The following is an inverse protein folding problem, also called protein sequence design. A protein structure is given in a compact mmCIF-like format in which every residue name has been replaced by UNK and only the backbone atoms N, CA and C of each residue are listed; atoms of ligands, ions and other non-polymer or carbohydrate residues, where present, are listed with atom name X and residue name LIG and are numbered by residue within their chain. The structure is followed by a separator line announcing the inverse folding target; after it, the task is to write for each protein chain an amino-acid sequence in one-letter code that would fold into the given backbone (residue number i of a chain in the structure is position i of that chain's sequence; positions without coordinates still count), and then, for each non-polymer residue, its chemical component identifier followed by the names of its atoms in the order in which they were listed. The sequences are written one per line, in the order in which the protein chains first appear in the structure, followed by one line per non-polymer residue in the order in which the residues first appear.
data_IF_637357562655
#
_entry.id   IF_637357562655
#
_cell.length_a   1.000
_cell.length_b   1.000
_cell.length_c   1.000
_cell.angle_alpha   90.00
_cell.angle_beta   90.00
_cell.angle_gamma   90.00
#
_symmetry.space_group_name_H-M   'P 1'
#
loop_
_entity.id
_entity.type
_entity.pdbx_description
1 polymer ?
#
# COMPACT_ATOMS: atom_id res chain seq x y z
N UNK A 1 68.20 -8.80 -31.73
CA UNK A 1 67.68 -8.53 -30.60
C UNK A 1 66.35 -8.29 -30.47
N UNK A 2 65.29 -9.20 -30.70
CA UNK A 2 64.05 -8.76 -31.17
C UNK A 2 63.37 -8.77 -29.38
N UNK A 3 62.65 -7.88 -28.88
CA UNK A 3 62.05 -7.94 -27.36
C UNK A 3 60.44 -7.89 -27.79
N UNK A 4 60.11 -8.91 -27.51
CA UNK A 4 58.82 -9.63 -27.59
C UNK A 4 58.07 -8.38 -26.50
N UNK A 5 56.97 -7.66 -26.44
CA UNK A 5 56.39 -7.29 -25.97
C UNK A 5 54.69 -7.82 -25.41
N UNK A 6 54.45 -8.46 -25.07
CA UNK A 6 53.38 -9.13 -24.65
C UNK A 6 52.67 -8.46 -23.56
N UNK A 7 51.41 -7.98 -24.61
CA UNK A 7 50.59 -6.92 -24.06
C UNK A 7 49.28 -7.70 -23.00
N UNK A 8 48.87 -7.90 -21.87
CA UNK A 8 48.59 -8.34 -20.78
C UNK A 8 46.89 -7.62 -21.01
N UNK A 9 46.35 -8.04 -22.15
CA UNK A 9 44.72 -7.65 -22.05
C UNK A 9 43.88 -8.41 -20.77
N UNK A 10 43.65 -6.95 -19.62
CA UNK A 10 42.76 -7.58 -18.82
C UNK A 10 41.53 -7.50 -19.27
N UNK A 11 40.35 -8.63 -19.05
CA UNK A 11 38.96 -8.97 -18.66
C UNK A 11 38.52 -8.48 -17.91
N UNK A 12 38.12 -7.35 -17.75
CA UNK A 12 37.28 -6.72 -16.74
C UNK A 12 35.98 -7.37 -17.03
N UNK A 13 35.30 -8.55 -15.91
CA UNK A 13 34.37 -9.16 -16.26
C UNK A 13 33.36 -8.28 -15.28
N UNK A 14 32.65 -7.57 -15.82
CA UNK A 14 31.54 -6.96 -15.53
C UNK A 14 30.28 -7.87 -14.64
N UNK A 15 30.11 -8.60 -13.22
CA UNK A 15 29.06 -8.81 -12.93
C UNK A 15 28.32 -8.14 -12.75
N UNK A 16 27.12 -8.34 -13.94
CA UNK A 16 25.83 -8.32 -13.31
C UNK A 16 24.83 -8.55 -12.38
N UNK A 17 25.29 -8.02 -11.27
CA UNK A 17 24.12 -8.19 -10.07
C UNK A 17 22.78 -8.77 -10.76
N UNK A 18 22.44 -9.32 -11.47
CA UNK A 18 21.13 -10.05 -11.25
C UNK A 18 20.28 -9.80 -10.25
N UNK A 19 19.77 -8.68 -10.20
CA UNK A 19 18.78 -8.46 -8.87
C UNK A 19 17.74 -8.88 -9.43
N UNK A 20 17.28 -10.52 -8.16
CA UNK A 20 16.73 -11.62 -8.28
C UNK A 20 15.21 -11.20 -8.62
N UNK A 21 14.78 -11.30 -9.62
CA UNK A 21 13.23 -10.84 -9.63
C UNK A 21 12.28 -11.40 -9.17
N UNK A 22 11.07 -10.99 -8.54
CA UNK A 22 10.59 -11.90 -7.80
C UNK A 22 9.74 -12.35 -8.96
N UNK A 23 9.54 -13.94 -8.74
CA UNK A 23 9.19 -15.39 -8.84
C UNK A 23 7.68 -15.49 -9.80
N UNK A 24 6.79 -14.29 -9.43
CA UNK A 24 5.14 -14.41 -9.50
C UNK A 24 4.77 -12.47 -9.43
N UNK A 25 4.02 -12.31 -10.64
CA UNK A 25 3.36 -11.03 -9.96
C UNK A 25 1.67 -11.37 -9.98
N UNK A 26 1.59 -10.89 -8.75
CA UNK A 26 -0.38 -11.16 -9.21
C UNK A 26 -0.54 -9.65 -9.37
N UNK A 27 -1.95 -9.61 -9.15
CA UNK A 27 -2.90 -8.38 -9.46
C UNK A 27 -4.01 -8.72 -8.33
N UNK A 28 -4.16 -7.07 -7.02
CA UNK A 28 -5.02 -7.01 -6.72
C UNK A 28 -6.16 -7.63 -7.48
N UNK A 29 -7.46 -7.98 -7.26
CA UNK A 29 -8.57 -8.18 -7.46
C UNK A 29 -9.81 -7.36 -6.54
N UNK A 30 -10.33 -6.38 -7.57
CA UNK A 30 -10.75 -5.27 -7.05
C UNK A 30 -12.67 -5.72 -6.04
N UNK A 31 -12.51 -6.61 -6.94
CA UNK A 31 -13.97 -6.99 -6.69
C UNK A 31 -14.46 -8.35 -5.45
N UNK A 32 -13.07 -9.24 -5.34
CA UNK A 32 -12.55 -9.61 -4.04
C UNK A 32 -11.89 -9.14 -2.65
N UNK A 33 -11.76 -7.84 -2.70
CA UNK A 33 -10.50 -7.25 -1.65
C UNK A 33 -11.88 -6.34 -1.10
N UNK A 34 -11.33 -5.76 0.30
CA UNK A 34 -11.91 -4.69 0.90
C UNK A 34 -11.49 -3.97 1.23
N UNK A 35 -11.03 -2.70 1.09
CA UNK A 35 -10.43 -1.41 2.11
C UNK A 35 -10.74 -0.71 2.77
N UNK A 36 -10.86 -1.11 4.09
CA UNK A 36 -12.32 -0.50 5.13
C UNK A 36 -11.11 0.51 5.94
N UNK A 37 -11.95 1.58 6.43
CA UNK A 37 -11.04 2.35 7.58
C UNK A 37 -11.89 2.69 8.48
N UNK A 38 -11.54 3.43 9.39
CA UNK A 38 -12.37 3.63 11.04
C UNK A 38 -11.75 5.12 11.76
N UNK A 39 -12.80 5.59 11.70
CA UNK A 39 -12.50 7.19 12.64
C UNK A 39 -13.26 7.35 13.75
N UNK A 40 -12.99 7.29 15.21
CA UNK A 40 -13.76 7.54 15.89
C UNK A 40 -14.32 9.11 16.38
N UNK A 41 -15.84 8.97 16.83
CA UNK A 41 -16.26 10.18 16.99
C UNK A 41 -16.97 10.47 18.00
N UNK A 42 -17.84 11.26 18.55
CA UNK A 42 -18.00 11.57 19.96
C UNK A 42 -19.26 10.06 20.02
N UNK A 43 -20.16 9.85 19.44
CA UNK A 43 -20.43 8.82 19.75
C UNK A 43 -20.90 7.29 18.96
N UNK A 44 -19.63 7.05 18.66
CA UNK A 44 -19.10 5.90 17.99
C UNK A 44 -17.90 5.92 16.84
N UNK A 45 -17.92 5.03 16.38
CA UNK A 45 -16.71 5.12 14.99
C UNK A 45 -17.67 5.49 13.71
N UNK A 46 -17.17 6.40 13.19
CA UNK A 46 -17.59 6.15 11.35
C UNK A 46 -16.61 5.81 11.12
N UNK A 47 -17.39 4.78 10.07
CA UNK A 47 -16.49 3.79 9.20
C UNK A 47 -17.34 4.11 7.54
N UNK A 48 -16.00 3.23 6.77
CA UNK A 48 -16.02 3.82 5.41
C UNK A 48 -14.82 2.59 4.99
N UNK A 49 -15.15 2.74 3.73
CA UNK A 49 -14.32 2.10 2.48
C UNK A 49 -13.76 2.45 1.24
N UNK A 50 -13.23 2.44 0.68
CA UNK A 50 -12.86 2.56 -0.84
C UNK A 50 -13.13 1.01 -1.69
N UNK A 51 -14.02 2.10 -2.76
CA UNK A 51 -14.87 0.75 -3.01
C UNK A 51 -13.55 0.46 -4.86
N UNK A 52 -12.81 1.37 -5.06
CA UNK A 52 -12.39 1.49 -6.31
C UNK A 52 -10.86 1.32 -6.15
N UNK A 53 -9.88 0.71 -6.18
CA UNK A 53 -8.21 0.00 -6.02
C UNK A 53 -7.99 -0.32 -7.14
N UNK A 54 -6.73 -0.92 -7.17
CA UNK A 54 -5.67 -1.47 -7.89
C UNK A 54 -4.33 -2.05 -7.49
N UNK A 55 -3.80 -3.21 -8.13
CA UNK A 55 -2.10 -2.56 -7.15
C UNK A 55 -1.65 -4.12 -7.64
N UNK A 56 -0.39 -4.25 -7.62
CA UNK A 56 0.60 -5.36 -8.10
C UNK A 56 1.17 -5.74 -6.96
N UNK A 57 1.52 -7.12 -6.65
CA UNK A 57 1.93 -7.75 -5.88
C UNK A 57 3.38 -8.66 -6.54
N UNK A 58 4.62 -8.27 -6.37
CA UNK A 58 5.71 -9.38 -6.65
C UNK A 58 5.96 -10.02 -5.87
N UNK A 59 5.61 -11.39 -6.14
CA UNK A 59 5.73 -12.19 -4.92
C UNK A 59 6.85 -13.36 -5.25
N UNK A 60 7.76 -13.62 -3.77
CA UNK A 60 8.97 -14.83 -4.51
C UNK A 60 8.17 -15.15 -3.39
N UNK A 61 7.93 -16.69 -3.36
CA UNK A 61 7.63 -17.32 -1.93
C UNK A 61 8.77 -17.82 -1.38
N UNK A 62 9.42 -18.18 -2.01
CA UNK A 62 11.08 -18.27 -1.36
C UNK A 62 11.77 -17.62 -0.52
N UNK A 63 11.79 -16.43 -1.16
CA UNK A 63 12.34 -15.07 -0.23
C UNK A 63 11.29 -14.20 -0.55
N UNK A 64 10.30 -14.12 0.68
CA UNK A 64 9.56 -12.98 0.67
C UNK A 64 10.11 -11.86 0.81
N UNK A 65 11.28 -11.39 1.66
CA UNK A 65 11.83 -10.08 1.23
C UNK A 65 12.51 -9.83 0.38
N UNK A 66 12.21 -10.09 -0.93
CA UNK A 66 12.25 -9.89 -2.16
C UNK A 66 11.29 -9.33 -2.90
N UNK A 67 10.14 -9.63 -2.06
CA UNK A 67 8.54 -9.46 -3.02
C UNK A 67 8.31 -7.67 -2.29
N UNK A 68 7.74 -7.10 -4.11
CA UNK A 68 6.96 -5.66 -3.45
C UNK A 68 5.92 -5.52 -3.56
N UNK A 69 4.98 -4.41 -3.63
CA UNK A 69 3.99 -4.37 -3.25
C UNK A 69 3.52 -2.73 -3.81
N UNK A 70 2.64 -2.67 -4.61
CA UNK A 70 2.44 -1.40 -5.43
C UNK A 70 0.84 -1.43 -5.23
N UNK A 71 0.03 -0.19 -4.63
CA UNK A 71 -1.73 0.07 -4.67
C UNK A 71 -1.81 1.45 -4.82
N UNK A 72 -2.84 1.34 -5.81
CA UNK A 72 -3.37 2.84 -6.26
C UNK A 72 -4.67 2.40 -5.47
N UNK A 73 -5.23 3.82 -4.96
CA UNK A 73 -6.80 3.92 -4.44
C UNK A 73 -7.55 5.06 -5.04
N UNK A 74 -8.49 4.78 -5.38
CA UNK A 74 -9.24 6.53 -5.80
C UNK A 74 -10.28 7.20 -4.95
N UNK A 75 -9.50 8.45 -4.63
CA UNK A 75 -10.31 8.72 -3.07
C UNK A 75 -11.78 9.68 -3.99
N UNK A 76 -11.95 9.53 -4.99
CA UNK A 76 -13.86 9.33 -5.49
C UNK A 76 -14.07 8.27 -5.16
N UNK A 77 -13.57 7.21 -4.59
CA UNK A 77 -14.72 5.78 -4.65
C UNK A 77 -15.01 5.40 -2.99
N UNK A 78 -14.61 6.51 -1.91
CA UNK A 78 -14.63 6.89 -0.40
C UNK A 78 -16.55 6.82 -0.57
N UNK A 79 -16.91 5.50 0.18
CA UNK A 79 -18.45 5.08 0.64
C UNK A 79 -18.25 5.23 2.34
N UNK A 80 -18.94 5.57 2.50
CA UNK A 80 -19.42 5.89 4.35
C UNK A 80 -20.33 5.14 4.54
N UNK A 81 -21.28 5.32 3.37
CA UNK A 81 -22.73 5.45 3.81
C UNK A 81 -24.06 6.11 3.59
N UNK A 82 -23.05 7.75 3.25
CA UNK A 82 -23.58 8.92 3.54
C UNK A 82 -23.12 9.87 2.77
N UNK A 83 -23.72 9.81 1.33
CA UNK A 83 -23.31 10.75 0.52
C UNK A 83 -23.09 11.75 0.54
N UNK A 84 -23.84 12.59 1.07
CA UNK A 84 -23.37 14.50 1.44
C UNK A 84 -22.31 14.32 2.09
N UNK A 85 -21.83 13.07 3.06
CA UNK A 85 -20.20 13.35 3.83
C UNK A 85 -19.31 12.44 2.82
N UNK A 86 -19.51 12.02 1.90
CA UNK A 86 -18.42 11.24 1.11
C UNK A 86 -18.14 12.29 -0.47
N UNK A 87 -19.07 13.60 -0.54
CA UNK A 87 -19.14 14.44 -1.28
C UNK A 87 -18.51 15.71 -0.20
N UNK A 88 -18.39 15.59 0.86
CA UNK A 88 -17.55 16.94 1.53
C UNK A 88 -16.18 16.43 1.96
N UNK A 89 -15.92 14.95 2.08
CA UNK A 89 -14.70 14.47 2.38
C UNK A 89 -13.98 14.42 0.62
N UNK A 90 -14.07 14.46 -0.71
CA UNK A 90 -13.81 14.45 -1.62
C UNK A 90 -13.53 16.06 -2.39
N UNK A 91 -14.42 17.16 -1.17
CA UNK A 91 -14.12 18.57 -1.52
C UNK A 91 -12.66 19.12 -1.08
N UNK A 92 -12.19 20.17 -1.17
CA UNK A 92 -11.19 21.09 -1.28
C UNK A 92 -10.77 20.93 0.34
N UNK A 93 -12.01 21.08 1.19
CA UNK A 93 -11.15 20.94 2.69
C UNK A 93 -10.97 19.77 3.59
N UNK A 94 -10.98 18.39 2.74
CA UNK A 94 -10.44 17.63 3.13
C UNK A 94 -9.44 16.74 2.55
N UNK A 95 -9.92 15.96 1.38
CA UNK A 95 -8.94 15.48 0.28
C UNK A 95 -8.26 15.65 -1.41
N UNK A 96 -9.38 16.87 -0.83
CA UNK A 96 -9.37 18.00 -2.23
C UNK A 96 -8.95 16.95 -3.46
N UNK A 97 -10.38 15.83 -3.72
CA UNK A 97 -10.01 15.14 -4.61
C UNK A 97 -9.47 15.41 -6.47
N UNK A 98 -9.78 16.81 -6.39
CA UNK A 98 -9.49 17.66 -7.99
C UNK A 98 -8.37 17.62 -8.10
N UNK A 99 -6.81 18.22 -7.02
CA UNK A 99 -5.61 17.88 -6.53
C UNK A 99 -5.20 16.99 -6.71
N UNK A 100 -5.60 16.15 -6.00
CA UNK A 100 -5.01 14.17 -5.51
C UNK A 100 -6.27 13.47 -5.43
N UNK A 101 -6.43 12.98 -6.77
CA UNK A 101 -6.94 12.02 -6.88
C UNK A 101 -7.05 10.67 -6.60
N UNK A 102 -5.71 10.15 -5.99
CA UNK A 102 -5.26 8.84 -5.47
C UNK A 102 -4.58 9.34 -4.13
N UNK A 103 -4.71 7.98 -3.70
CA UNK A 103 -3.80 7.54 -2.63
C UNK A 103 -2.72 6.47 -2.68
N UNK A 104 -1.49 6.44 -2.72
CA UNK A 104 -0.85 5.55 -3.31
C UNK A 104 0.26 4.89 -2.67
N UNK A 105 0.41 3.50 -2.26
CA UNK A 105 1.41 2.76 -1.81
C UNK A 105 2.31 2.48 -2.36
N UNK A 106 3.68 2.00 -2.05
CA UNK A 106 4.69 1.86 -2.20
C UNK A 106 6.04 0.97 -1.51
N UNK A 107 5.68 -0.40 -1.48
CA UNK A 107 6.34 -0.77 -0.79
C UNK A 107 8.53 -0.20 -0.82
N UNK A 108 8.93 -0.73 -0.13
CA UNK A 108 10.62 -0.24 0.08
C UNK A 108 10.99 -1.31 1.08
N UNK A 109 10.60 -2.13 1.74
CA UNK A 109 11.15 -3.44 2.45
C UNK A 109 9.81 -4.52 2.88
N UNK A 110 10.20 -5.44 2.56
CA UNK A 110 9.44 -6.50 3.25
C UNK A 110 9.90 -7.63 4.10
N UNK A 111 9.53 -7.78 5.69
CA UNK A 111 10.00 -8.30 6.37
C UNK A 111 9.46 -9.93 7.02
N UNK A 112 9.84 -11.03 6.90
CA UNK A 112 9.37 -11.81 7.05
C UNK A 112 9.22 -12.26 9.04
N UNK A 113 7.97 -12.32 9.07
CA UNK A 113 7.72 -12.22 10.49
C UNK A 113 7.09 -13.46 11.60
N UNK A 114 6.90 -14.50 10.33
CA UNK A 114 6.79 -16.20 11.19
C UNK A 114 5.94 -16.56 9.61
N UNK A 115 5.54 -17.75 9.85
CA UNK A 115 5.10 -18.72 8.35
C UNK A 115 3.74 -17.80 7.49
N UNK A 116 3.53 -17.32 7.12
CA UNK A 116 2.46 -16.63 6.15
C UNK A 116 2.31 -15.16 6.84
N UNK A 117 3.15 -14.96 7.63
CA UNK A 117 3.09 -13.67 8.07
C UNK A 117 4.41 -12.40 7.80
N UNK A 118 4.09 -11.27 7.76
CA UNK A 118 5.34 -9.88 7.59
C UNK A 118 4.72 -8.98 8.19
N UNK A 119 5.81 -8.25 7.55
CA UNK A 119 5.71 -6.84 7.61
C UNK A 119 6.44 -6.08 6.27
N UNK A 120 5.04 -4.99 5.61
CA UNK A 120 5.48 -4.54 4.85
C UNK A 120 5.77 -2.73 5.01
N UNK A 121 7.04 -2.32 5.09
CA UNK A 121 7.28 -1.27 5.15
C UNK A 121 7.50 -0.17 3.98
N UNK A 122 6.77 0.92 3.55
CA UNK A 122 6.79 1.80 2.12
C UNK A 122 5.83 2.76 2.71
N UNK A 123 5.98 3.82 1.77
CA UNK A 123 5.64 5.24 1.31
C UNK A 123 4.30 5.16 0.86
N UNK A 124 3.38 6.00 2.26
CA UNK A 124 2.03 5.75 1.85
C UNK A 124 1.61 7.27 1.21
N UNK A 125 1.72 8.02 -0.08
CA UNK A 125 1.22 8.85 -0.61
C UNK A 125 -0.35 9.48 -0.33
N UNK A 126 -0.67 10.54 0.15
CA UNK A 126 -1.94 10.65 0.33
C UNK A 126 -2.02 12.40 0.65
N UNK A 127 -3.43 12.94 -0.20
CA UNK A 127 -3.38 14.88 -0.06
C UNK A 127 -1.55 15.02 -0.52
N UNK A 128 -1.64 14.39 -1.33
CA UNK A 128 0.15 15.12 -1.81
C UNK A 128 1.23 15.14 -0.96
N UNK A 129 0.95 14.45 0.40
CA UNK A 129 2.02 14.31 1.61
C UNK A 129 2.52 12.87 1.65
N UNK A 130 3.44 12.39 1.70
CA UNK A 130 4.30 11.21 1.53
C UNK A 130 4.64 10.52 2.45
N UNK A 131 4.20 10.09 3.17
CA UNK A 131 5.21 9.25 5.05
C UNK A 131 5.39 7.41 4.69
N UNK A 132 6.38 7.17 5.56
CA UNK A 132 6.41 5.91 5.74
C UNK A 132 5.00 5.46 6.56
N UNK A 133 4.82 3.99 6.36
CA UNK A 133 3.58 3.13 6.53
C UNK A 133 4.43 2.09 6.93
N UNK A 134 4.09 1.64 8.01
CA UNK A 134 4.57 -0.56 7.95
C UNK A 134 2.87 -1.10 8.11
N UNK A 135 2.64 -1.90 6.86
CA UNK A 135 1.44 -2.84 6.69
C UNK A 135 1.90 -4.12 7.74
N UNK A 136 0.62 -4.94 8.42
CA UNK A 136 1.23 -5.67 8.94
C UNK A 136 0.14 -6.71 7.83
N UNK A 137 1.00 -7.89 7.77
CA UNK A 137 0.28 -9.06 6.60
C UNK A 137 0.20 -10.30 7.07
N UNK A 138 -0.87 -10.62 6.72
CA UNK A 138 -1.40 -12.26 6.95
C UNK A 138 -1.94 -13.15 5.84
N UNK A 139 -1.15 -13.87 5.80
CA UNK A 139 -1.52 -14.72 4.42
C UNK A 139 -2.59 -15.55 5.06
N UNK A 140 -4.07 -15.60 4.76
CA UNK A 140 -5.51 -16.31 4.89
C UNK A 140 -5.57 -17.50 4.15
N UNK A 141 -4.98 -17.65 2.94
CA UNK A 141 -5.20 -19.15 2.10
C UNK A 141 -4.05 -19.70 1.75
N UNK A 142 -4.31 -21.23 1.89
CA UNK A 142 -3.06 -21.89 1.37
C UNK A 142 -2.32 -21.46 -0.03
N UNK A 143 -0.95 -21.76 0.40
CA UNK A 143 -0.12 -21.18 -0.65
C UNK A 143 0.11 -22.32 -1.76
N UNK A 144 -0.67 -22.29 -2.61
CA UNK A 144 -1.03 -23.54 -3.59
C UNK A 144 -0.16 -22.64 -4.73
N UNK A 145 0.27 -23.31 -6.22
CA UNK A 145 0.63 -22.82 -6.94
C UNK A 145 -0.47 -21.69 -8.09
N UNK A 146 -1.25 -22.41 -7.84
CA UNK A 146 -2.58 -21.90 -8.70
C UNK A 146 -3.68 -20.83 -8.30
N UNK A 147 -3.97 -21.34 -7.09
CA UNK A 147 -4.87 -20.06 -6.65
C UNK A 147 -4.76 -18.71 -6.09
N UNK A 148 -5.73 -17.98 -6.01
CA UNK A 148 -5.86 -16.79 -5.43
C UNK A 148 -5.48 -16.91 -3.89
N UNK A 149 -4.50 -15.98 -3.84
CA UNK A 149 -4.10 -15.68 -2.56
C UNK A 149 -4.57 -14.53 -1.56
N UNK A 150 -5.33 -15.18 -0.61
CA UNK A 150 -5.96 -14.43 0.61
C UNK A 150 -5.16 -13.57 1.42
N UNK A 151 -5.31 -12.20 1.75
CA UNK A 151 -4.47 -11.39 3.02
C UNK A 151 -5.62 -10.81 3.74
N UNK A 152 -4.38 -10.46 5.26
CA UNK A 152 -5.36 -9.80 5.82
C UNK A 152 -4.12 -8.80 6.21
N UNK A 153 -4.63 -7.38 5.75
CA UNK A 153 -3.49 -6.74 6.06
C UNK A 153 -4.34 -5.11 7.12
N UNK A 154 -3.31 -4.52 7.84
CA UNK A 154 -3.37 -3.66 8.95
C UNK A 154 -2.28 -2.69 8.83
N UNK A 155 -2.30 -1.83 9.48
CA UNK A 155 -1.48 -0.68 10.15
C UNK A 155 -1.50 -0.01 11.42
N UNK A 156 -0.84 0.13 12.05
CA UNK A 156 -0.98 0.68 12.86
C UNK A 156 -2.01 1.88 13.01
N UNK A 157 -2.44 2.95 13.59
CA UNK A 157 -3.08 3.96 13.40
C UNK A 157 -2.68 4.94 12.79
N UNK A 158 -3.54 5.65 11.63
CA UNK A 158 -2.91 6.93 10.96
C UNK A 158 -3.21 7.99 11.61
N UNK A 159 -2.19 8.75 11.54
CA UNK A 159 -2.91 10.46 12.32
C UNK A 159 -3.37 10.97 10.88
N UNK A 160 -4.19 11.15 10.56
CA UNK A 160 -4.86 12.07 9.60
C UNK A 160 -4.33 13.47 9.62
N UNK A 161 -3.78 13.78 10.16
CA UNK A 161 -2.97 15.52 10.15
C UNK A 161 -1.42 15.06 9.76
N UNK A 162 -1.02 14.36 9.61
CA UNK A 162 -0.20 13.85 9.19
C UNK A 162 0.36 13.86 7.60
N UNK A 163 -0.76 13.69 6.98
CA UNK A 163 -0.98 13.91 5.79
C UNK A 163 -2.13 14.90 5.24
N UNK A 164 -2.23 16.02 6.25
CA UNK A 164 -2.84 17.55 6.11
C UNK A 164 -4.07 17.29 5.90
N UNK A 165 -4.85 16.23 6.30
CA UNK A 165 -6.35 15.96 6.36
C UNK A 165 -6.94 16.46 8.02
N UNK A 166 -7.40 17.51 7.37
CA UNK A 166 -7.99 18.60 8.44
C UNK A 166 -8.88 19.91 8.06
N UNK A 167 -9.98 19.39 8.90
CA UNK A 167 -11.44 20.46 8.88
C UNK A 167 -10.66 22.09 9.06
N UNK A 168 -11.78 23.19 8.22
CA UNK A 168 -10.83 24.55 9.09
C UNK A 168 -11.36 24.18 10.98
N UNK A 169 -10.69 25.26 10.80
CA UNK A 169 -10.03 25.26 12.51
C UNK A 169 -11.68 25.01 13.37
N UNK A 170 -12.41 25.75 12.97
CA UNK A 170 -13.52 26.01 13.97
C UNK A 170 -14.75 24.80 13.52
N UNK A 171 -14.81 24.01 12.50
CA UNK A 171 -15.22 22.84 12.24
C UNK A 171 -14.36 21.66 12.88
N UNK A 172 -13.20 21.48 13.09
CA UNK A 172 -12.09 21.01 13.41
C UNK A 172 -12.56 20.91 15.23
N UNK A 173 -12.58 21.91 15.59
CA UNK A 173 -12.60 22.13 17.26
C UNK A 173 -14.10 21.24 17.17
N UNK A 174 -15.15 21.95 16.85
CA UNK A 174 -16.46 21.25 16.85
C UNK A 174 -17.10 20.06 16.74
N UNK A 175 -16.03 19.06 15.77
CA UNK A 175 -16.22 18.04 15.00
C UNK A 175 -16.57 16.75 15.64
N UNK A 176 -15.48 16.68 16.96
CA UNK A 176 -15.25 15.47 17.70
C UNK A 176 -14.99 14.16 16.70
N UNK A 177 -14.54 14.35 15.92
CA UNK A 177 -13.86 13.73 14.60
C UNK A 177 -12.45 13.51 15.51
N UNK A 178 -12.17 12.05 15.69
CA UNK A 178 -10.89 11.35 16.02
C UNK A 178 -9.41 12.07 15.02
N UNK A 179 -8.49 11.71 15.73
CA UNK A 179 -6.96 12.29 14.87
C UNK A 179 -6.32 11.06 13.96
N UNK A 180 -7.28 9.85 14.59
CA UNK A 180 -6.81 8.61 13.96
C UNK A 180 -7.70 7.96 13.45
N UNK A 181 -6.79 7.18 12.26
CA UNK A 181 -7.94 6.07 11.36
C UNK A 181 -6.79 4.90 11.59
N UNK A 182 -7.96 3.88 11.69
CA UNK A 182 -8.09 2.54 12.06
C UNK A 182 -7.99 2.34 10.39
N UNK A 183 -7.28 1.45 10.17
CA UNK A 183 -7.33 0.73 8.35
C UNK A 183 -7.05 -1.08 8.61
N UNK A 184 -8.00 -1.83 7.70
CA UNK A 184 -8.09 -2.86 8.09
C UNK A 184 -8.53 -3.56 6.44
N UNK A 185 -7.60 -4.24 5.69
CA UNK A 185 -8.27 -4.38 4.60
C UNK A 185 -7.95 -5.97 4.22
N UNK A 186 -9.15 -6.48 3.44
CA UNK A 186 -9.03 -7.74 2.93
C UNK A 186 -8.36 -7.81 1.46
N UNK A 187 -7.23 -8.76 1.28
CA UNK A 187 -6.95 -8.18 -0.29
C UNK A 187 -7.29 -9.76 -0.94
N UNK A 188 -7.38 -10.30 -2.21
CA UNK A 188 -7.11 -11.30 -3.03
C UNK A 188 -6.72 -10.72 -4.05
N UNK A 189 -5.66 -11.38 -4.15
CA UNK A 189 -4.88 -11.19 -5.72
C UNK A 189 -5.09 -12.34 -6.23
N UNK A 190 -4.73 -12.59 -7.88
CA UNK A 190 -4.52 -13.28 -8.52
C UNK A 190 -3.84 -13.50 -9.46
N UNK A 191 -2.86 -14.37 -9.86
CA UNK A 191 -1.49 -14.40 -10.80
C UNK A 191 -1.77 -13.40 -12.07
N UNK A 192 -0.78 -12.94 -12.77
CA UNK A 192 -0.71 -12.08 -13.88
C UNK A 192 -0.75 -12.66 -14.91
N UNK A 193 -1.27 -13.30 -16.12
CA UNK A 193 -1.05 -13.53 -17.17
C UNK A 193 -0.07 -13.54 -17.97
#
# INVERSE_FOLDING_TARGET
MIRSRIALTGIILIALAAGGRAEETHKIDNARSTISFGIRHFVGTAKGKFTRFSGTVDFDRNHPERSAVEANIQVNSIDTGIRKRDDHLCGPDFFDVEKFPQIVFKSRTVTRRGRGSGEILGDLTMHGVTRPVTLQVKLLSPLTERGPLRWEVTTAPLRRRDFGLMFSPGTEAISGIGREISIKMQIETVKAR
#
